data_IF_701521383464
#
_entry.id   IF_701521383464
#
_cell.length_a   1.000
_cell.length_b   1.000
_cell.length_c   1.000
_cell.angle_alpha   90.00
_cell.angle_beta   90.00
_cell.angle_gamma   90.00
#
_symmetry.space_group_name_H-M   'P 1'
#
loop_
_entity.id
_entity.type
_entity.pdbx_description
1 polymer ?
#
# COMPACT_ATOMS: atom_id res chain seq x y z
N UNK A 1 -7.61 -26.25 2.87
CA UNK A 1 -8.14 -25.39 2.75
C UNK A 1 -7.49 -24.43 3.86
N UNK A 2 -6.85 -23.30 3.26
CA UNK A 2 -6.14 -22.39 3.83
C UNK A 2 -6.14 -21.40 4.93
N UNK A 3 -7.74 -22.10 5.73
CA UNK A 3 -8.04 -20.62 6.83
C UNK A 3 -8.47 -21.83 7.79
N UNK A 4 -8.09 -22.81 8.18
CA UNK A 4 -9.34 -23.94 9.04
C UNK A 4 -8.05 -23.88 10.37
N UNK A 5 -7.12 -23.71 10.35
CA UNK A 5 -5.91 -23.85 11.62
C UNK A 5 -6.26 -22.99 13.22
N UNK A 6 -6.78 -23.79 13.70
CA UNK A 6 -7.06 -22.76 15.30
C UNK A 6 -5.85 -22.01 15.75
N UNK A 7 -4.84 -22.30 15.14
CA UNK A 7 -3.64 -21.63 15.52
C UNK A 7 -3.30 -20.34 15.05
N UNK A 8 -4.35 -20.05 14.10
CA UNK A 8 -3.94 -18.58 13.17
C UNK A 8 -5.05 -17.19 13.38
N UNK A 9 -5.55 -16.12 14.04
CA UNK A 9 -6.58 -15.90 14.86
C UNK A 9 -7.14 -14.98 13.67
N UNK A 10 -6.06 -14.50 12.31
CA UNK A 10 -6.48 -13.78 11.34
C UNK A 10 -5.66 -13.74 10.41
N UNK A 11 -6.04 -13.32 9.13
CA UNK A 11 -5.37 -13.71 7.88
C UNK A 11 -5.03 -12.57 7.25
N UNK A 12 -3.81 -12.67 6.26
CA UNK A 12 -3.37 -11.50 5.54
C UNK A 12 -2.91 -11.24 4.27
N UNK A 13 -3.15 -10.65 3.58
CA UNK A 13 -3.51 -10.31 2.32
C UNK A 13 -2.49 -9.11 1.93
N UNK A 14 -1.54 -9.19 0.22
CA UNK A 14 -0.58 -8.54 0.08
C UNK A 14 -0.94 -8.26 -1.45
N UNK A 15 -1.17 -6.97 -1.79
CA UNK A 15 -1.08 -6.36 -3.06
C UNK A 15 -0.29 -5.74 -4.13
N UNK A 16 0.32 -6.56 -5.14
CA UNK A 16 1.48 -6.50 -5.89
C UNK A 16 1.28 -6.19 -7.02
N UNK A 17 0.38 -4.70 -7.83
CA UNK A 17 0.25 -4.71 -9.11
C UNK A 17 0.78 -5.13 -10.22
N UNK A 18 1.95 -4.28 -9.68
CA UNK A 18 3.38 -4.00 -10.18
C UNK A 18 4.11 -5.33 -10.70
N UNK A 19 4.48 -5.93 -9.17
CA UNK A 19 4.92 -7.34 -9.40
C UNK A 19 4.41 -8.42 -9.76
N UNK A 20 2.91 -8.05 -9.99
CA UNK A 20 2.40 -9.33 -10.41
C UNK A 20 2.08 -9.17 -12.53
N UNK A 21 2.67 -7.98 -12.77
CA UNK A 21 3.18 -7.06 -14.39
C UNK A 21 1.49 -7.34 -14.58
N UNK A 22 0.65 -6.56 -13.78
CA UNK A 22 -0.79 -5.75 -14.16
C UNK A 22 -0.45 -4.22 -14.57
N UNK A 23 0.51 -3.72 -13.75
CA UNK A 23 0.76 -2.37 -14.28
C UNK A 23 2.30 -2.17 -14.63
N UNK A 24 2.38 -1.47 -15.90
CA UNK A 24 3.71 -1.16 -16.42
C UNK A 24 3.67 0.67 -16.22
N UNK A 25 4.58 0.70 -14.84
CA UNK A 25 4.55 2.31 -14.40
C UNK A 25 5.08 3.59 -15.61
N UNK A 26 5.73 3.03 -16.74
CA UNK A 26 6.18 3.33 -18.18
C UNK A 26 4.75 3.99 -18.74
N UNK A 27 4.08 2.69 -18.92
CA UNK A 27 2.96 2.94 -19.65
C UNK A 27 0.99 3.01 -18.60
N UNK A 28 1.56 3.71 -17.98
CA UNK A 28 0.39 3.98 -16.67
C UNK A 28 -1.17 4.54 -17.14
N UNK A 29 -1.03 5.09 -18.52
CA UNK A 29 -2.25 5.37 -18.91
C UNK A 29 -2.71 4.65 -19.68
N UNK A 30 -2.26 3.31 -20.29
CA UNK A 30 -3.15 2.17 -20.80
C UNK A 30 -3.16 1.00 -19.80
N UNK A 31 -2.12 0.57 -18.70
CA UNK A 31 -2.02 0.14 -17.92
C UNK A 31 -2.86 0.27 -16.50
N UNK A 32 -2.97 1.50 -15.57
CA UNK A 32 -3.15 1.54 -14.39
C UNK A 32 -5.10 1.39 -14.40
N UNK A 33 -5.94 1.21 -15.34
CA UNK A 33 -6.95 1.13 -15.35
C UNK A 33 -7.49 -0.11 -14.93
N UNK A 34 -6.68 -1.34 -15.62
CA UNK A 34 -6.50 -2.77 -15.56
C UNK A 34 -5.86 -3.25 -14.44
N UNK A 35 -5.10 -2.38 -13.51
CA UNK A 35 -4.37 -2.89 -12.05
C UNK A 35 -5.32 -2.28 -11.27
N UNK A 36 -6.26 -1.26 -11.25
CA UNK A 36 -7.12 -0.79 -10.36
C UNK A 36 -8.38 -2.15 -10.47
N UNK A 37 -8.77 -2.00 -11.33
CA UNK A 37 -9.81 -3.46 -11.44
C UNK A 37 -9.60 -4.51 -10.56
N UNK A 38 -7.67 -4.98 -11.16
CA UNK A 38 -7.11 -5.92 -10.64
C UNK A 38 -7.62 -5.98 -9.27
N UNK A 39 -6.97 -4.75 -8.53
CA UNK A 39 -6.97 -4.81 -7.11
C UNK A 39 -7.98 -4.75 -6.09
N UNK A 40 -9.18 -4.05 -6.88
CA UNK A 40 -10.56 -4.03 -6.12
C UNK A 40 -11.22 -5.54 -6.26
N UNK A 41 -10.99 -6.10 -7.24
CA UNK A 41 -10.95 -7.27 -7.56
C UNK A 41 -10.61 -8.53 -6.32
N UNK A 42 -9.09 -8.16 -6.15
CA UNK A 42 -8.41 -9.10 -5.53
C UNK A 42 -9.08 -8.89 -3.66
N UNK A 43 -9.35 -7.15 -3.53
CA UNK A 43 -9.69 -7.28 -2.42
C UNK A 43 -11.15 -7.72 -1.92
N UNK A 44 -12.20 -7.69 -2.83
CA UNK A 44 -13.39 -8.15 -2.82
C UNK A 44 -13.19 -9.33 -2.71
N UNK A 45 -13.00 -10.40 -3.57
CA UNK A 45 -12.80 -11.92 -3.64
C UNK A 45 -12.42 -12.30 -1.68
N UNK A 46 -11.27 -11.70 -1.97
CA UNK A 46 -10.91 -11.91 -0.14
C UNK A 46 -11.68 -11.92 0.89
N UNK A 47 -12.64 -10.14 0.40
CA UNK A 47 -13.71 -9.88 1.42
C UNK A 47 -14.56 -10.95 1.74
N UNK A 48 -14.74 -11.72 0.98
CA UNK A 48 -15.61 -13.14 0.64
C UNK A 48 -15.48 -14.14 1.70
N UNK A 49 -14.24 -14.14 2.66
CA UNK A 49 -14.07 -15.17 3.46
C UNK A 49 -14.32 -14.68 4.86
N UNK A 50 -15.46 -15.58 5.52
CA UNK A 50 -15.94 -14.83 6.83
C UNK A 50 -15.35 -15.36 7.96
N UNK A 51 -14.53 -16.64 8.00
CA UNK A 51 -14.88 -17.16 9.12
C UNK A 51 -13.03 -16.29 10.03
N UNK A 52 -12.36 -15.39 9.28
CA UNK A 52 -11.44 -15.01 10.36
C UNK A 52 -11.23 -13.55 9.51
N UNK A 53 -11.25 -12.48 10.69
CA UNK A 53 -10.65 -11.28 10.16
C UNK A 53 -9.49 -11.37 9.21
N UNK A 54 -9.38 -10.71 8.01
CA UNK A 54 -8.47 -10.02 7.45
C UNK A 54 -7.57 -8.58 7.22
N UNK A 55 -6.90 -8.60 7.25
CA UNK A 55 -5.60 -7.94 6.86
C UNK A 55 -5.35 -7.25 5.62
N UNK A 56 -5.03 -6.11 4.74
CA UNK A 56 -4.69 -5.81 3.83
C UNK A 56 -3.23 -5.34 4.44
N UNK A 57 -2.00 -5.83 4.54
CA UNK A 57 -0.93 -5.54 5.44
C UNK A 57 0.45 -4.65 4.43
N UNK A 58 -0.20 -4.90 3.20
CA UNK A 58 1.25 -4.62 2.43
C UNK A 58 -0.44 -4.43 1.14
N UNK A 59 0.12 -3.16 0.48
CA UNK A 59 0.21 -2.98 -0.81
C UNK A 59 1.01 -1.50 -1.17
N UNK A 60 1.36 -1.57 -2.33
CA UNK A 60 2.45 -0.50 -2.89
C UNK A 60 2.38 -0.21 -4.30
N UNK A 61 3.02 1.02 -5.07
CA UNK A 61 2.87 1.17 -6.65
C UNK A 61 4.10 1.90 -6.46
N UNK A 62 4.73 2.12 -8.03
CA UNK A 62 5.90 3.21 -7.74
C UNK A 62 5.37 4.33 -8.19
N UNK A 63 6.61 5.07 -8.01
CA UNK A 63 6.33 6.87 -8.47
C UNK A 63 6.18 6.72 -9.93
N UNK A 64 5.72 7.81 -10.53
CA UNK A 64 5.45 8.01 -11.79
C UNK A 64 6.54 7.32 -12.51
N UNK A 65 6.50 6.80 -13.40
CA UNK A 65 7.52 6.73 -14.73
C UNK A 65 8.65 5.43 -14.22
N UNK A 66 8.00 4.78 -12.72
CA UNK A 66 9.21 4.04 -12.43
C UNK A 66 10.57 4.73 -11.76
N UNK A 67 10.20 5.87 -11.41
CA UNK A 67 11.21 6.73 -10.99
C UNK A 67 11.70 6.46 -9.43
N UNK A 68 12.88 6.13 -9.07
CA UNK A 68 13.27 5.93 -8.09
C UNK A 68 14.04 7.21 -7.03
N UNK A 69 13.84 8.24 -7.61
CA UNK A 69 13.85 9.43 -7.17
C UNK A 69 12.85 10.01 -5.67
N UNK A 70 13.40 10.44 -5.10
CA UNK A 70 12.22 11.55 -3.90
C UNK A 70 11.85 12.57 -4.37
N UNK A 71 12.10 12.84 -5.56
CA UNK A 71 11.56 13.99 -5.80
C UNK A 71 10.71 14.20 -7.05
N UNK A 72 10.67 12.81 -7.66
CA UNK A 72 9.68 12.42 -9.24
C UNK A 72 8.24 12.13 -8.48
N UNK A 73 7.46 13.10 -9.44
CA UNK A 73 5.82 12.89 -9.05
C UNK A 73 5.23 11.69 -8.32
N UNK A 74 4.58 11.45 -7.67
CA UNK A 74 3.39 10.48 -7.22
C UNK A 74 1.62 10.22 -8.07
N UNK A 75 1.48 11.11 -8.92
CA UNK A 75 0.48 11.33 -9.04
C UNK A 75 -0.26 9.75 -9.53
N UNK A 76 0.43 8.84 -9.88
CA UNK A 76 -0.77 7.59 -10.09
C UNK A 76 -0.47 7.02 -8.65
N UNK A 77 0.49 6.76 -7.94
CA UNK A 77 0.30 6.59 -6.52
C UNK A 77 -0.56 6.94 -5.48
N UNK A 78 -0.63 8.30 -5.27
CA UNK A 78 -1.93 8.95 -5.13
C UNK A 78 -3.71 8.67 -5.68
N UNK A 79 -3.63 8.34 -6.45
CA UNK A 79 -5.32 7.55 -7.18
C UNK A 79 -5.24 6.45 -6.84
N UNK A 80 -3.93 5.53 -6.79
CA UNK A 80 -4.16 4.16 -6.53
C UNK A 80 -4.43 3.91 -5.19
N UNK A 81 -3.82 4.36 -4.10
CA UNK A 81 -3.91 4.51 -2.73
C UNK A 81 -5.26 5.15 -2.24
N UNK A 82 -5.73 5.80 -2.92
CA UNK A 82 -6.98 6.97 -2.34
C UNK A 82 -8.09 5.65 -3.08
N UNK A 83 -8.01 5.39 -4.14
CA UNK A 83 -9.10 3.98 -4.51
C UNK A 83 -8.77 2.18 -3.52
N UNK A 84 -7.67 2.12 -3.46
CA UNK A 84 -7.31 0.95 -2.30
C UNK A 84 -7.97 1.06 -1.05
N UNK A 85 -7.50 2.37 -0.26
CA UNK A 85 -7.78 2.15 0.65
C UNK A 85 -9.42 2.91 1.20
N UNK A 86 -9.61 3.20 0.21
CA UNK A 86 -11.83 3.58 0.09
C UNK A 86 -12.08 2.48 0.22
N UNK A 87 -11.81 1.26 -0.92
CA UNK A 87 -12.20 0.46 -0.81
C UNK A 87 -11.99 -0.64 -0.07
N UNK A 88 -11.07 -0.63 0.74
CA UNK A 88 -10.79 -1.93 2.06
C UNK A 88 -11.43 -1.37 3.04
N UNK A 89 -11.79 -0.12 3.36
CA UNK A 89 -12.79 0.88 4.07
C UNK A 89 -14.33 0.43 4.14
N UNK A 90 -14.31 0.41 2.85
CA UNK A 90 -15.38 0.03 2.72
C UNK A 90 -16.37 -1.53 2.83
N UNK A 91 -14.95 -2.53 2.74
CA UNK A 91 -15.12 -3.72 3.10
C UNK A 91 -14.46 -3.59 4.54
N UNK A 92 -14.50 -2.85 5.34
CA UNK A 92 -14.23 -2.49 7.18
C UNK A 92 -12.81 -3.62 7.50
N UNK A 93 -11.99 -3.86 6.20
CA UNK A 93 -10.45 -4.50 5.90
C UNK A 93 -9.31 -3.08 6.63
N UNK A 94 -8.73 -3.56 7.28
CA UNK A 94 -7.62 -2.63 7.62
C UNK A 94 -6.26 -2.87 7.05
N UNK A 95 -6.20 -1.71 6.27
CA UNK A 95 -4.99 -1.75 5.50
C UNK A 95 -3.33 -1.25 5.88
N UNK A 96 -2.16 -1.50 5.52
CA UNK A 96 -1.28 -0.80 5.65
C UNK A 96 -0.68 -0.47 4.44
N UNK A 97 -0.15 0.38 4.36
CA UNK A 97 0.82 0.67 3.16
C UNK A 97 2.40 0.60 3.13
N UNK A 98 2.78 -0.22 1.76
CA UNK A 98 4.37 -0.46 2.08
C UNK A 98 4.77 0.62 0.87
N UNK A 99 5.91 1.69 1.69
CA UNK A 99 5.99 1.71 2.80
C UNK A 99 6.71 2.69 3.16
N UNK A 100 6.96 3.06 4.77
CA UNK A 100 7.37 4.42 5.24
C UNK A 100 8.51 4.68 5.03
N UNK A 101 9.12 5.63 3.95
CA UNK A 101 10.78 5.76 4.33
C UNK A 101 10.97 7.11 5.08
N UNK A 102 9.87 8.01 5.28
CA UNK A 102 10.00 9.05 6.48
C UNK A 102 11.56 10.10 5.93
N UNK A 103 12.07 10.09 6.85
CA UNK A 103 13.42 11.33 6.95
C UNK A 103 14.81 10.35 5.84
N UNK A 104 14.91 9.23 5.68
CA UNK A 104 15.55 8.67 5.16
C UNK A 104 15.84 8.74 3.73
N UNK A 105 17.09 9.04 2.76
CA UNK A 105 17.27 9.27 1.52
C UNK A 105 17.45 7.98 0.89
N UNK A 106 18.07 7.80 -0.23
CA UNK A 106 18.76 7.14 -1.24
C UNK A 106 19.86 7.88 -1.12
N UNK A 107 21.02 7.27 -1.22
CA UNK A 107 22.52 8.06 -1.36
C UNK A 107 22.31 8.53 -3.10
N UNK A 108 22.31 7.50 -3.50
CA UNK A 108 21.82 7.49 -5.28
C UNK A 108 20.34 6.90 -5.63
N UNK A 109 19.44 7.28 -6.17
CA UNK A 109 17.88 7.13 -7.03
C UNK A 109 18.37 5.69 -7.28
N UNK A 110 17.45 4.68 -6.56
CA UNK A 110 17.52 2.91 -7.13
C UNK A 110 18.75 2.21 -6.90
N UNK A 111 19.87 2.94 -6.21
CA UNK A 111 20.77 2.02 -6.04
C UNK A 111 20.66 1.25 -4.65
N UNK A 112 20.82 -0.23 -4.65
CA UNK A 112 20.29 -1.23 -3.27
C UNK A 112 21.54 -0.32 -2.08
N UNK A 113 20.47 -0.55 -1.35
CA UNK A 113 21.58 -0.28 -0.24
C UNK A 113 22.68 -1.01 0.97
N UNK A 114 23.57 -0.24 0.96
CA UNK A 114 24.84 -0.76 1.82
C UNK A 114 24.54 -0.27 3.11
N UNK A 115 25.50 -1.00 3.59
CA UNK A 115 26.15 -0.45 5.42
C UNK A 115 26.34 1.20 5.30
N UNK A 116 25.90 1.65 6.08
CA UNK A 116 25.58 3.03 6.56
C UNK A 116 24.98 4.34 6.07
N UNK A 117 24.20 3.77 4.65
CA UNK A 117 23.01 4.27 3.90
C UNK A 117 21.82 4.22 4.99
N UNK A 118 20.87 5.65 5.19
CA UNK A 118 20.02 5.37 5.73
C UNK A 118 18.93 4.08 5.28
N UNK A 119 17.89 3.88 6.51
CA UNK A 119 17.12 3.31 6.08
C UNK A 119 16.05 4.14 5.70
N UNK A 120 15.36 3.17 4.63
CA UNK A 120 13.92 3.62 3.76
C UNK A 120 13.22 2.52 3.81
N UNK A 121 11.69 2.73 2.90
CA UNK A 121 10.84 1.49 3.32
C UNK A 121 11.09 0.32 2.31
N UNK A 122 12.01 0.52 1.88
CA UNK A 122 12.81 -0.17 0.52
C UNK A 122 13.74 -1.23 1.37
N UNK A 123 13.51 -2.18 1.40
CA UNK A 123 14.37 -3.32 2.18
C UNK A 123 15.12 -3.33 0.67
N UNK A 124 16.42 -3.86 1.93
CA UNK A 124 18.20 -4.22 0.89
C UNK A 124 18.15 -4.52 -0.29
N UNK A 125 16.96 -5.77 -0.57
CA UNK A 125 17.04 -6.52 -1.78
C UNK A 125 15.93 -6.06 -2.88
N UNK A 126 15.50 -4.31 -2.90
CA UNK A 126 14.88 -3.66 -3.76
C UNK A 126 15.63 -2.46 -4.25
N UNK A 127 15.28 -1.76 -5.32
CA UNK A 127 16.33 -0.78 -5.37
C UNK A 127 15.55 0.49 -4.61
N UNK A 128 16.34 1.20 -3.82
CA UNK A 128 16.22 2.62 -2.77
C UNK A 128 15.24 3.41 -3.27
N UNK A 129 13.94 3.91 -3.26
CA UNK A 129 13.21 4.80 -3.95
C UNK A 129 11.90 3.93 -4.58
N UNK A 130 11.94 2.97 -4.85
CA UNK A 130 10.55 2.01 -5.41
C UNK A 130 9.09 2.39 -4.72
N UNK A 131 9.12 1.89 -3.54
CA UNK A 131 7.67 2.25 -2.71
C UNK A 131 7.96 2.81 -1.61
N UNK A 132 9.26 3.90 -0.97
CA UNK A 132 8.90 4.64 0.22
C UNK A 132 8.14 5.42 -0.48
N UNK A 133 7.09 6.13 0.91
CA UNK A 133 6.75 6.82 1.15
C UNK A 133 7.62 7.99 1.64
N UNK A 134 7.64 9.35 1.29
CA UNK A 134 8.86 9.74 2.14
C UNK A 134 7.83 11.33 3.02
N UNK A 135 8.77 11.56 3.82
CA UNK A 135 7.92 12.53 4.54
C UNK A 135 7.91 14.00 4.18
N UNK A 136 8.63 14.11 3.02
CA UNK A 136 7.94 15.08 1.38
C UNK A 136 7.02 14.66 0.63
N UNK A 137 6.90 13.69 0.87
CA UNK A 137 5.37 12.90 0.09
C UNK A 137 3.93 13.41 0.22
N UNK A 138 3.78 14.99 0.39
CA UNK A 138 2.56 15.77 1.62
C UNK A 138 1.35 14.92 0.84
N UNK A 139 1.06 14.94 -0.76
CA UNK A 139 -0.41 14.43 -0.97
C UNK A 139 -0.42 13.04 -0.64
N UNK A 140 0.47 12.57 -0.99
CA UNK A 140 0.26 10.79 0.01
C UNK A 140 -0.13 10.67 1.07
N UNK A 141 0.81 11.45 1.93
CA UNK A 141 0.52 11.63 3.13
C UNK A 141 -0.72 11.95 4.25
N UNK A 142 -1.36 13.13 3.34
CA UNK A 142 -2.46 13.78 2.99
C UNK A 142 -3.88 12.64 3.28
N UNK A 143 -3.22 12.07 1.68
CA UNK A 143 -4.18 10.34 1.82
C UNK A 143 -4.59 9.56 2.97
N UNK A 144 -2.96 8.83 3.54
CA UNK A 144 -3.23 8.28 4.57
C UNK A 144 -3.34 8.99 5.83
N UNK A 145 -3.58 10.03 6.06
CA UNK A 145 -3.91 10.77 7.32
C UNK A 145 -5.01 10.41 7.05
N UNK A 146 -6.26 10.97 5.89
CA UNK A 146 -7.24 11.03 5.81
C UNK A 146 -8.12 9.80 6.34
N UNK A 147 -7.41 8.70 5.87
CA UNK A 147 -8.14 7.19 5.74
C UNK A 147 -8.27 6.58 7.53
N UNK A 148 -6.70 7.46 7.88
CA UNK A 148 -6.27 6.67 9.09
C UNK A 148 -7.49 7.54 10.08
N UNK A 149 -7.94 8.50 10.26
CA UNK A 149 -9.01 9.44 10.70
C UNK A 149 -9.77 8.83 10.78
N UNK A 150 -10.29 8.20 9.77
CA UNK A 150 -11.98 7.76 8.91
C UNK A 150 -11.84 6.03 9.95
N UNK A 151 -10.54 5.65 10.20
CA UNK A 151 -10.73 4.36 10.57
C UNK A 151 -10.95 4.55 12.19
N UNK A 152 -10.06 5.37 12.92
CA UNK A 152 -10.81 5.74 14.14
C UNK A 152 -11.93 6.16 14.34
N UNK A 153 -12.43 7.10 13.25
CA UNK A 153 -13.58 7.81 13.93
C UNK A 153 -14.86 6.59 13.93
N UNK A 154 -14.55 5.38 13.05
CA UNK A 154 -15.78 4.67 12.99
C UNK A 154 -15.87 3.44 14.31
N UNK A 155 -14.32 3.88 14.67
CA UNK A 155 -14.32 2.83 15.70
C UNK A 155 -15.20 2.97 17.07
N UNK A 156 -14.67 4.65 17.59
CA UNK A 156 -15.37 5.00 18.59
C UNK A 156 -17.19 5.07 18.26
N UNK A 157 -17.70 5.14 17.06
CA UNK A 157 -19.57 4.70 16.93
C UNK A 157 -19.79 3.63 17.33
N UNK A 158 -18.71 2.54 17.56
CA UNK A 158 -19.39 1.24 18.09
C UNK A 158 -19.04 1.07 19.16
N UNK A 159 -18.32 1.86 20.44
CA UNK A 159 -18.53 1.78 21.82
C UNK A 159 -19.59 1.82 22.63
N UNK A 160 -20.42 2.01 22.30
CA UNK A 160 -22.06 1.84 23.19
C UNK A 160 -22.12 0.52 23.04
N UNK A 161 -21.80 -0.63 23.91
CA UNK A 161 -22.78 -1.49 24.13
C UNK A 161 -21.69 -2.48 25.01
N UNK A 162 -21.16 -2.44 26.21
CA UNK A 162 -20.62 -3.02 27.46
C UNK A 162 -20.66 -2.23 28.62
#
# INVERSE_FOLDING_TARGET
NEHVSQCIDYATIHLWVENWGIHDPHNSSATFPLALAAAKKFIDDRAAYKDKPIVLEEFGISRDNASLSSTSPVTVRDKYYRAVFQFAHNHRIPATFWAYGGEGRSRIPGAYWRQGDDFIGDPPHEPQGWYSVYDTDNSTLEIIRYFALMATKKSSANTSLF
#
